data_IF_413497708631
#
_entry.id   IF_413497708631
#
_cell.length_a   1.000
_cell.length_b   1.000
_cell.length_c   1.000
_cell.angle_alpha   90.00
_cell.angle_beta   90.00
_cell.angle_gamma   90.00
#
_symmetry.space_group_name_H-M   'P 1'
#
loop_
_entity.id
_entity.type
_entity.pdbx_description
1 polymer ?
#
# COMPACT_ATOMS: atom_id res chain seq x y z
N UNK A 1 64.58 -14.30 35.71
CA UNK A 1 64.23 -14.30 34.54
C UNK A 1 64.90 -13.53 33.80
N UNK A 2 65.27 -13.96 32.79
CA UNK A 2 66.23 -12.88 31.73
C UNK A 2 65.41 -11.59 31.24
N UNK A 3 65.82 -10.69 31.04
CA UNK A 3 65.62 -9.30 30.21
C UNK A 3 64.81 -9.79 29.21
N UNK A 4 65.59 -10.52 27.96
CA UNK A 4 64.77 -10.83 26.85
C UNK A 4 63.68 -12.12 27.11
N UNK A 5 63.40 -12.72 28.06
CA UNK A 5 61.88 -13.40 28.41
C UNK A 5 61.27 -12.33 28.76
N UNK A 6 61.54 -11.06 29.94
CA UNK A 6 60.80 -10.27 30.04
C UNK A 6 60.14 -9.22 29.22
N UNK A 7 60.81 -9.37 28.32
CA UNK A 7 60.92 -8.08 26.74
C UNK A 7 59.67 -8.86 25.85
N UNK A 8 60.16 -10.20 25.94
CA UNK A 8 58.94 -11.21 24.86
C UNK A 8 57.80 -11.18 25.53
N UNK A 9 57.65 -11.49 26.83
CA UNK A 9 56.19 -11.66 27.10
C UNK A 9 55.82 -10.07 27.52
N UNK A 10 56.45 -8.76 26.61
CA UNK A 10 55.18 -7.91 27.12
C UNK A 10 55.72 -7.27 25.89
N UNK A 11 56.49 -7.94 25.07
CA UNK A 11 55.82 -7.81 23.81
C UNK A 11 54.71 -8.35 22.99
N UNK A 12 54.66 -9.69 23.98
CA UNK A 12 53.03 -10.84 22.93
C UNK A 12 51.77 -9.62 23.81
N UNK A 13 52.19 -9.18 25.31
CA UNK A 13 50.72 -8.54 25.97
C UNK A 13 50.49 -7.19 24.59
N UNK A 14 51.51 -6.65 24.35
CA UNK A 14 50.98 -5.63 23.33
C UNK A 14 50.17 -5.97 22.13
N UNK A 15 51.01 -7.01 21.46
CA UNK A 15 50.72 -7.54 20.30
C UNK A 15 49.20 -8.22 20.65
N UNK A 16 49.07 -8.57 21.78
CA UNK A 16 47.71 -9.08 22.15
C UNK A 16 46.18 -8.03 22.31
N UNK A 17 47.20 -6.76 23.23
CA UNK A 17 46.46 -5.86 23.52
C UNK A 17 45.88 -5.06 21.78
N UNK A 18 46.60 -5.06 20.96
CA UNK A 18 46.49 -4.37 19.80
C UNK A 18 45.08 -5.36 18.88
N UNK A 19 45.28 -6.35 18.80
CA UNK A 19 44.36 -7.47 18.24
C UNK A 19 43.19 -7.66 19.06
N UNK A 20 43.27 -6.97 20.36
CA UNK A 20 41.81 -6.84 21.03
C UNK A 20 41.37 -6.06 20.66
N UNK A 21 42.06 -4.31 20.67
CA UNK A 21 41.74 -3.32 20.78
C UNK A 21 40.59 -3.37 18.45
N UNK A 22 41.95 -3.86 17.79
CA UNK A 22 41.19 -3.86 16.72
C UNK A 22 39.93 -4.64 16.34
N UNK A 23 39.91 -5.87 17.10
CA UNK A 23 38.62 -6.66 16.94
C UNK A 23 37.60 -5.71 17.52
N UNK A 24 37.71 -5.34 18.77
CA UNK A 24 36.51 -3.95 19.53
C UNK A 24 35.92 -3.29 18.31
N UNK A 25 37.25 -2.50 17.16
CA UNK A 25 36.59 -1.52 16.56
C UNK A 25 36.16 -2.02 15.31
N UNK A 26 36.77 -3.30 14.60
CA UNK A 26 35.95 -4.22 13.54
C UNK A 26 34.23 -4.59 14.09
N UNK A 27 34.43 -5.22 14.96
CA UNK A 27 32.81 -5.28 15.76
C UNK A 27 31.97 -3.67 16.33
N UNK A 28 32.39 -3.06 16.38
CA UNK A 28 31.68 -1.68 16.25
C UNK A 28 31.55 -1.31 14.84
N UNK A 29 32.53 -1.08 14.00
CA UNK A 29 32.42 -1.11 12.77
C UNK A 29 30.75 -2.07 11.64
N UNK A 30 30.62 -3.13 12.34
CA UNK A 30 29.95 -4.53 11.98
C UNK A 30 28.68 -4.02 11.98
N UNK A 31 28.92 -3.87 13.75
CA UNK A 31 27.28 -3.29 14.19
C UNK A 31 26.41 -2.24 13.34
N UNK A 32 27.31 -1.40 13.19
CA UNK A 32 26.97 0.24 12.90
C UNK A 32 26.49 -0.37 11.56
N UNK A 33 27.31 -0.90 10.93
CA UNK A 33 27.08 -1.14 9.27
C UNK A 33 25.61 -1.60 9.06
N UNK A 34 25.38 -3.12 10.08
CA UNK A 34 24.50 -3.76 10.20
C UNK A 34 23.01 -2.58 10.54
N UNK A 35 23.10 -1.94 11.09
CA UNK A 35 22.36 -1.03 11.46
C UNK A 35 21.56 0.08 11.11
N UNK A 36 22.80 0.35 9.98
CA UNK A 36 22.53 1.64 8.96
C UNK A 36 21.83 0.60 7.83
N UNK A 37 22.42 -1.02 7.61
CA UNK A 37 21.59 -1.55 6.18
C UNK A 37 20.04 -1.71 6.46
N UNK A 38 19.98 -2.35 8.56
CA UNK A 38 18.22 -2.49 8.60
C UNK A 38 17.60 -1.48 8.20
N UNK A 39 18.44 -0.53 8.79
CA UNK A 39 17.29 1.03 8.73
C UNK A 39 17.06 1.55 7.43
N UNK A 40 18.24 1.41 6.29
CA UNK A 40 17.82 1.34 4.87
C UNK A 40 16.89 0.78 4.58
N UNK A 41 16.83 -0.68 4.87
CA UNK A 41 15.75 -1.42 4.19
C UNK A 41 14.17 -1.33 5.25
N UNK A 42 14.43 -0.87 6.33
CA UNK A 42 12.85 -0.75 6.57
C UNK A 42 12.58 0.88 5.82
N UNK A 43 12.97 1.60 6.12
CA UNK A 43 12.84 2.89 4.93
C UNK A 43 12.32 2.00 3.90
N UNK A 44 13.11 1.16 2.86
CA UNK A 44 12.94 1.20 1.76
C UNK A 44 11.58 0.54 1.33
N UNK A 45 11.23 -0.62 2.75
CA UNK A 45 9.81 -1.43 2.62
C UNK A 45 8.83 -0.26 2.84
N UNK A 46 9.17 0.86 3.76
CA UNK A 46 7.67 1.75 4.13
C UNK A 46 7.59 2.38 2.56
N UNK A 47 8.00 2.96 1.67
CA UNK A 47 8.20 3.38 0.51
C UNK A 47 7.73 2.84 -0.14
N UNK A 48 7.91 1.29 -0.46
CA UNK A 48 7.41 0.56 -1.52
C UNK A 48 5.62 -0.09 -0.30
N UNK A 49 5.83 0.31 0.52
CA UNK A 49 4.19 -0.29 0.98
C UNK A 49 3.48 0.96 0.69
N UNK A 50 3.86 2.17 0.70
CA UNK A 50 3.05 3.46 0.75
C UNK A 50 2.72 3.67 -0.50
N UNK A 51 3.63 3.24 -1.80
CA UNK A 51 3.78 3.01 -2.98
C UNK A 51 2.63 2.18 -3.40
N UNK A 52 2.58 0.78 -2.88
CA UNK A 52 1.49 0.04 -3.24
C UNK A 52 -0.03 0.20 -2.47
N UNK A 53 -0.06 0.82 -1.39
CA UNK A 53 -0.89 0.99 -0.57
C UNK A 53 -2.01 2.19 -1.45
N UNK A 54 -1.31 3.20 -2.22
CA UNK A 54 -1.46 4.33 -2.54
C UNK A 54 -2.22 3.88 -4.18
N UNK A 55 -1.45 3.06 -5.17
CA UNK A 55 -1.70 2.51 -5.83
C UNK A 55 -3.10 1.39 -5.74
N UNK A 56 -3.22 0.86 -4.80
CA UNK A 56 -4.57 -0.34 -4.35
C UNK A 56 -5.78 0.58 -4.23
N UNK A 57 -5.55 2.06 -3.57
CA UNK A 57 -6.79 2.77 -3.32
C UNK A 57 -6.69 3.37 -4.50
N UNK A 58 -6.08 3.95 -5.49
CA UNK A 58 -6.24 4.43 -6.70
C UNK A 58 -7.40 3.51 -7.42
N UNK A 59 -6.73 2.05 -7.87
CA UNK A 59 -7.39 0.66 -8.12
C UNK A 59 -8.48 1.08 -7.70
N UNK A 60 -9.24 0.85 -6.71
CA UNK A 60 -10.28 0.73 -5.81
C UNK A 60 -11.10 1.72 -6.38
N UNK A 61 -10.93 3.17 -6.33
CA UNK A 61 -11.33 4.30 -6.43
C UNK A 61 -12.01 3.93 -7.71
N UNK A 62 -11.21 3.40 -8.77
CA UNK A 62 -11.31 3.57 -10.39
C UNK A 62 -12.56 2.35 -10.45
N UNK A 63 -12.32 1.43 -9.59
CA UNK A 63 -13.54 0.30 -10.01
C UNK A 63 -14.68 0.84 -9.39
N UNK A 64 -14.73 1.30 -8.24
CA UNK A 64 -16.27 1.86 -7.63
C UNK A 64 -16.72 3.24 -8.46
N UNK A 65 -15.79 4.10 -8.74
CA UNK A 65 -16.76 4.71 -10.09
C UNK A 65 -16.94 4.36 -11.64
N UNK A 66 -16.52 2.89 -11.83
CA UNK A 66 -17.03 2.12 -12.89
C UNK A 66 -18.40 2.12 -12.70
N UNK A 67 -18.22 1.11 -11.23
CA UNK A 67 -19.34 0.94 -10.87
C UNK A 67 -20.74 1.51 -10.51
N UNK A 68 -20.64 2.76 -10.46
CA UNK A 68 -21.50 3.75 -9.88
C UNK A 68 -21.94 3.92 -10.91
N UNK A 69 -20.81 4.53 -12.00
CA UNK A 69 -21.71 4.81 -13.63
C UNK A 69 -22.37 3.56 -14.14
N UNK A 70 -22.55 2.54 -13.75
CA UNK A 70 -22.90 1.35 -14.56
C UNK A 70 -24.30 1.59 -13.72
N UNK A 71 -24.41 1.60 -12.38
CA UNK A 71 -25.38 1.74 -11.67
C UNK A 71 -26.76 2.95 -11.68
N UNK A 72 -26.07 4.07 -12.21
CA UNK A 72 -26.32 5.44 -12.51
C UNK A 72 -27.10 5.05 -13.89
N UNK A 73 -26.51 4.37 -15.02
CA UNK A 73 -27.30 4.15 -16.07
C UNK A 73 -28.48 3.17 -15.98
N UNK A 74 -28.11 2.37 -15.20
CA UNK A 74 -29.39 0.94 -15.23
C UNK A 74 -30.08 1.96 -14.46
N UNK A 75 -30.35 2.47 -13.57
CA UNK A 75 -30.97 3.35 -13.00
C UNK A 75 -31.76 4.16 -13.96
N UNK A 76 -31.13 4.90 -14.98
CA UNK A 76 -31.58 5.70 -15.61
C UNK A 76 -32.22 5.31 -16.98
N UNK A 77 -32.00 4.07 -17.14
CA UNK A 77 -33.00 3.15 -17.79
C UNK A 77 -34.05 2.92 -17.35
N UNK A 78 -34.05 1.80 -15.86
CA UNK A 78 -35.05 1.65 -15.50
C UNK A 78 -35.62 2.85 -15.08
N UNK A 79 -35.44 4.13 -14.65
CA UNK A 79 -36.92 5.26 -14.88
C UNK A 79 -37.28 5.81 -16.54
N UNK A 80 -36.13 5.76 -17.00
CA UNK A 80 -37.30 6.14 -18.19
C UNK A 80 -38.14 4.36 -19.00
N UNK A 81 -37.86 3.57 -18.68
CA UNK A 81 -38.48 1.87 -18.76
C UNK A 81 -40.17 2.69 -17.84
N UNK A 82 -39.86 3.08 -17.07
CA UNK A 82 -40.95 3.26 -16.18
C UNK A 82 -42.02 4.63 -16.49
N UNK A 83 -41.29 5.55 -17.08
CA UNK A 83 -42.00 6.53 -17.54
C UNK A 83 -42.79 6.19 -18.79
N UNK A 84 -42.24 5.72 -19.44
CA UNK A 84 -42.74 5.27 -20.88
C UNK A 84 -43.75 4.47 -20.64
N UNK A 85 -43.65 3.06 -19.75
CA UNK A 85 -45.08 2.44 -19.27
C UNK A 85 -45.72 3.15 -18.38
N UNK A 86 -45.78 4.09 -17.38
CA UNK A 86 -46.60 5.45 -17.18
C UNK A 86 -47.28 5.74 -17.87
N UNK A 87 -46.60 6.43 -19.41
CA UNK A 87 -47.65 7.04 -20.31
C UNK A 87 -48.27 6.33 -21.37
N UNK A 88 -47.92 5.14 -21.33
CA UNK A 88 -48.79 4.40 -21.87
C UNK A 88 -50.23 3.92 -21.25
N UNK A 89 -49.95 3.33 -19.63
CA UNK A 89 -51.07 3.60 -19.57
C UNK A 89 -51.60 4.74 -19.27
N UNK A 90 -51.25 5.35 -18.96
CA UNK A 90 -51.81 6.93 -19.05
C UNK A 90 -52.76 7.04 -20.60
N UNK A 91 -52.35 6.76 -21.40
CA UNK A 91 -52.68 7.09 -22.88
C UNK A 91 -54.02 6.29 -23.18
N UNK A 92 -54.00 4.97 -22.74
CA UNK A 92 -54.94 3.73 -22.15
C UNK A 92 -56.02 4.18 -21.90
N UNK A 93 -55.62 4.76 -20.33
CA UNK A 93 -56.95 4.81 -19.20
C UNK A 93 -57.72 6.86 -19.95
N UNK A 94 -57.13 7.10 -20.69
CA UNK A 94 -57.79 8.17 -21.07
C UNK A 94 -58.42 8.00 -22.61
N UNK A 95 -57.97 7.04 -23.30
CA UNK A 95 -58.84 6.42 -24.54
C UNK A 95 -59.89 5.82 -24.01
N UNK A 96 -59.78 5.10 -22.96
CA UNK A 96 -60.91 4.11 -22.63
C UNK A 96 -62.03 5.16 -21.90
N UNK A 97 -61.70 6.32 -20.93
CA UNK A 97 -62.36 6.81 -20.52
C UNK A 97 -63.31 8.08 -21.92
N UNK A 98 -62.55 8.53 -22.44
CA UNK A 98 -63.20 8.92 -23.83
C UNK A 98 -64.12 8.13 -24.46
N UNK A 99 -63.82 6.60 -24.81
CA UNK A 99 -64.47 5.58 -25.44
C UNK A 99 -66.03 5.44 -24.90
N UNK A 100 -65.68 5.47 -23.18
CA UNK A 100 -67.11 5.30 -22.10
C UNK A 100 -68.22 6.44 -22.14
N UNK A 101 -67.65 7.46 -22.13
CA UNK A 101 -67.94 9.17 -22.34
C UNK A 101 -68.83 9.11 -23.80
N UNK A 102 -68.48 8.85 -24.61
CA UNK A 102 -68.82 9.03 -25.96
C UNK A 102 -70.11 8.04 -26.78
N UNK A 103 -70.33 6.90 -26.02
CA UNK A 103 -70.98 5.86 -25.59
C UNK A 103 -72.10 6.44 -25.56
#
# INVERSE_FOLDING_TARGET
>A
MSIEAVEKILDSERKSEERRAAARQQAKELVAAAEREGAARVSAVREQADAEGKELLRQAEERAAARAEVIRREAEEKAEALRTAAESRLADAAALIVERVVR
#
